data_IF_501189564979
#
_entry.id   IF_501189564979
#
_cell.length_a   1.000
_cell.length_b   1.000
_cell.length_c   1.000
_cell.angle_alpha   90.00
_cell.angle_beta   90.00
_cell.angle_gamma   90.00
#
_symmetry.space_group_name_H-M   'P 1'
#
loop_
_entity.id
_entity.type
_entity.pdbx_description
1 polymer ?
#
# COMPACT_ATOMS: atom_id res chain seq x y z
N UNK A 1 -17.61 -0.81 2.28
CA UNK A 1 -16.77 0.27 2.16
C UNK A 1 -16.95 0.64 3.73
N UNK A 2 -16.09 0.86 4.71
CA UNK A 2 -15.95 1.41 6.17
C UNK A 2 -16.31 3.16 5.87
N UNK A 3 -16.84 3.92 6.58
CA UNK A 3 -16.81 4.97 5.74
C UNK A 3 -15.40 5.96 6.11
N UNK A 4 -14.34 5.52 7.21
CA UNK A 4 -13.20 6.12 7.12
C UNK A 4 -11.96 4.98 6.81
N UNK A 5 -12.30 3.83 6.41
CA UNK A 5 -11.37 2.82 6.19
C UNK A 5 -11.09 2.85 4.50
N UNK A 6 -9.75 2.68 3.85
CA UNK A 6 -9.77 2.63 2.20
C UNK A 6 -8.62 1.50 1.87
N UNK A 7 -9.04 0.87 1.36
CA UNK A 7 -8.29 0.06 0.19
C UNK A 7 -7.81 0.26 -1.42
N UNK A 8 -6.12 0.16 -1.64
CA UNK A 8 -5.96 0.13 -2.63
C UNK A 8 -5.47 -1.07 -2.99
N UNK A 9 -5.27 -1.78 -4.25
CA UNK A 9 -4.91 -2.38 -4.92
C UNK A 9 -4.38 -2.43 -6.25
N UNK A 10 -3.14 -2.41 -6.30
CA UNK A 10 -2.27 -2.82 -7.84
C UNK A 10 -1.86 -4.05 -8.46
N UNK A 11 -1.74 -4.51 -9.44
CA UNK A 11 -1.10 -5.83 -9.72
C UNK A 11 -0.12 -5.30 -11.03
N UNK A 12 0.81 -6.06 -10.79
CA UNK A 12 2.21 -6.54 -11.91
C UNK A 12 2.74 -7.86 -11.99
N UNK A 13 3.77 -8.16 -12.87
CA UNK A 13 4.30 -9.38 -13.06
C UNK A 13 5.84 -9.22 -12.30
N UNK A 14 6.26 -8.28 -12.23
CA UNK A 14 7.22 -7.88 -11.35
C UNK A 14 7.37 -7.14 -10.01
N UNK A 15 8.13 -7.42 -9.15
CA UNK A 15 7.88 -6.41 -7.92
C UNK A 15 8.22 -5.14 -7.80
N UNK A 16 9.09 -4.66 -8.61
CA UNK A 16 9.66 -3.48 -9.49
C UNK A 16 8.23 -2.74 -9.73
N UNK A 17 7.95 -3.18 -10.93
CA UNK A 17 6.41 -2.62 -11.69
C UNK A 17 5.26 -2.46 -10.87
N UNK A 18 5.54 -3.56 -9.47
CA UNK A 18 4.42 -3.18 -8.49
C UNK A 18 4.71 -1.59 -7.72
N UNK A 19 5.72 -2.40 -7.06
CA UNK A 19 6.39 -0.93 -6.28
C UNK A 19 5.78 0.53 -7.09
N UNK A 20 6.58 0.55 -8.35
CA UNK A 20 6.28 1.51 -8.73
C UNK A 20 4.87 2.41 -9.15
N UNK A 21 3.89 1.60 -9.01
CA UNK A 21 2.51 1.87 -9.45
C UNK A 21 1.86 2.02 -8.26
N UNK A 22 2.02 1.28 -7.67
CA UNK A 22 1.45 1.31 -6.27
C UNK A 22 1.84 2.65 -5.36
N UNK A 23 3.41 3.14 -5.49
CA UNK A 23 4.19 4.64 -5.31
C UNK A 23 3.52 5.41 -5.71
N UNK A 24 2.96 5.51 -7.29
CA UNK A 24 2.38 6.58 -7.99
C UNK A 24 0.98 7.19 -7.68
N UNK A 25 0.08 5.99 -7.74
CA UNK A 25 -0.77 5.73 -6.97
C UNK A 25 -1.34 6.30 -5.53
N UNK A 26 -0.06 6.09 -4.60
CA UNK A 26 -0.29 6.53 -3.26
C UNK A 26 0.35 8.00 -3.04
N UNK A 27 1.33 8.42 -4.11
CA UNK A 27 1.49 9.81 -4.27
C UNK A 27 0.05 10.94 -4.98
N UNK A 28 -0.55 10.33 -6.09
CA UNK A 28 -1.74 10.50 -6.28
C UNK A 28 -2.74 10.83 -4.80
N UNK A 29 -2.80 9.93 -4.28
CA UNK A 29 -3.86 10.11 -2.71
C UNK A 29 -3.26 11.01 -1.95
N UNK A 30 -2.17 11.17 -2.11
CA UNK A 30 -1.60 12.21 -0.67
C UNK A 30 -1.56 13.01 -1.64
N UNK A 31 -1.62 13.64 -2.48
CA UNK A 31 -1.99 15.03 -2.99
C UNK A 31 -3.14 15.40 -2.36
N UNK A 32 -4.20 14.59 -3.12
CA UNK A 32 -5.93 14.63 -3.20
C UNK A 32 -6.39 14.99 -1.50
N UNK A 33 -5.31 14.05 -0.65
CA UNK A 33 -5.79 14.24 0.88
C UNK A 33 -5.12 15.58 1.04
N UNK A 34 -4.08 15.63 0.87
CA UNK A 34 -3.57 17.24 1.17
C UNK A 34 -4.22 18.46 0.79
N UNK A 35 -4.67 18.08 -0.24
CA UNK A 35 -5.62 19.46 -0.46
C UNK A 35 -6.98 19.42 -0.20
N UNK A 36 -7.54 18.26 0.15
CA UNK A 36 -8.69 18.16 0.93
C UNK A 36 -9.07 18.09 2.42
N UNK A 37 -7.81 19.19 3.15
CA UNK A 37 -7.04 18.74 4.46
C UNK A 37 -7.75 17.39 5.72
N UNK A 38 -7.32 16.43 4.00
CA UNK A 38 -7.41 15.19 5.04
C UNK A 38 -6.54 14.67 5.18
N UNK A 39 -6.23 14.26 6.73
CA UNK A 39 -4.68 13.40 7.19
C UNK A 39 -5.01 11.63 7.22
N UNK A 40 -4.09 10.92 6.78
CA UNK A 40 -3.82 9.70 6.91
C UNK A 40 -3.34 9.27 8.31
N UNK A 41 -4.43 7.89 8.71
CA UNK A 41 -3.31 7.89 9.80
C UNK A 41 -2.09 6.92 9.81
N UNK A 42 -1.14 7.47 9.45
CA UNK A 42 0.19 6.41 9.46
C UNK A 42 0.82 5.47 9.77
N UNK A 43 0.14 5.66 10.88
CA UNK A 43 0.25 4.28 12.09
C UNK A 43 -0.69 2.49 11.80
N UNK A 44 -1.95 3.32 11.33
CA UNK A 44 -2.56 2.17 10.95
C UNK A 44 -2.53 2.38 9.43
N UNK A 45 -2.15 2.71 8.72
CA UNK A 45 -1.73 2.53 6.96
C UNK A 45 -0.64 1.42 7.04
N UNK A 46 -1.21 0.61 6.88
CA UNK A 46 -0.72 -0.84 6.06
C UNK A 46 -0.62 -1.17 5.00
N UNK A 47 0.28 -2.56 4.41
CA UNK A 47 0.40 -2.94 2.60
C UNK A 47 0.71 -4.63 2.75
N UNK A 48 -0.23 -5.17 2.06
CA UNK A 48 0.30 -6.71 2.02
C UNK A 48 0.37 -6.86 0.42
N UNK A 49 0.82 -8.08 0.17
CA UNK A 49 1.30 -8.62 -1.10
C UNK A 49 0.74 -9.77 -1.18
N UNK A 50 -0.27 -10.01 -2.45
CA UNK A 50 -1.18 -11.19 -2.52
C UNK A 50 -1.22 -12.03 -3.52
N UNK A 51 -0.42 -13.25 -3.52
CA UNK A 51 0.28 -13.91 -4.40
C UNK A 51 0.22 -15.15 -4.36
N UNK A 52 0.72 -16.09 -5.55
CA UNK A 52 0.77 -17.76 -4.74
C UNK A 52 1.90 -18.16 -3.68
N UNK A 53 1.68 -18.85 -2.95
CA UNK A 53 3.20 -18.71 -1.78
C UNK A 53 4.16 -19.17 -2.21
N UNK A 54 4.78 -19.40 -3.68
CA UNK A 54 5.43 -19.50 -4.78
C UNK A 54 6.34 -18.10 -4.98
N UNK A 55 5.55 -17.20 -5.41
CA UNK A 55 5.79 -16.08 -5.58
C UNK A 55 6.08 -14.87 -4.91
N UNK A 56 5.31 -14.99 -3.26
CA UNK A 56 5.70 -14.53 -2.38
C UNK A 56 6.79 -14.91 -1.56
N UNK A 57 7.33 -16.11 -1.49
CA UNK A 57 8.49 -16.56 -1.06
C UNK A 57 10.03 -16.30 -2.17
N UNK A 58 9.47 -16.16 -3.44
CA UNK A 58 10.55 -15.36 -3.95
C UNK A 58 11.34 -14.27 -3.95
N UNK A 59 10.13 -13.55 -3.38
CA UNK A 59 10.73 -12.04 -3.13
C UNK A 59 11.93 -11.50 -2.20
N UNK A 60 13.05 -11.34 -2.54
CA UNK A 60 14.24 -11.24 -1.83
C UNK A 60 14.07 -9.67 -0.63
N UNK A 61 13.53 -9.10 -1.24
CA UNK A 61 13.76 -7.58 -0.76
C UNK A 61 12.58 -7.04 -0.91
N UNK A 62 11.47 -6.51 0.25
CA UNK A 62 10.08 -6.06 0.12
C UNK A 62 10.42 -4.48 -0.69
N UNK A 63 8.97 -4.60 -1.18
CA UNK A 63 8.85 -3.51 -1.89
C UNK A 63 8.82 -2.12 -1.30
N UNK A 64 9.56 -0.94 -1.29
CA UNK A 64 9.73 -0.04 -0.67
C UNK A 64 8.08 1.17 -1.17
N UNK A 65 7.45 1.08 -0.20
CA UNK A 65 5.88 1.61 -0.35
C UNK A 65 6.04 2.90 0.44
N UNK A 66 6.28 4.26 0.02
CA UNK A 66 5.69 5.44 0.64
C UNK A 66 4.87 6.32 0.94
N UNK A 67 4.65 6.83 1.21
CA UNK A 67 3.36 7.95 1.37
C UNK A 67 3.74 8.96 2.02
N UNK A 68 3.60 10.04 0.89
CA UNK A 68 4.86 11.31 1.77
C UNK A 68 6.04 11.09 1.78
N UNK A 69 6.22 11.32 3.40
CA UNK A 69 7.93 11.33 3.83
C UNK A 69 7.82 9.75 4.68
N UNK A 70 7.02 9.04 4.82
CA UNK A 70 7.23 7.86 5.43
C UNK A 70 7.06 6.38 4.82
N UNK A 71 7.44 5.71 5.30
CA UNK A 71 7.31 4.04 4.35
C UNK A 71 6.19 3.51 5.38
N UNK A 72 5.35 2.86 4.53
CA UNK A 72 4.51 2.09 5.04
C UNK A 72 5.10 0.36 5.41
N UNK A 73 4.58 -0.01 6.59
CA UNK A 73 4.55 -1.25 6.68
C UNK A 73 4.34 -2.05 6.04
N UNK A 74 5.24 -3.46 5.75
CA UNK A 74 4.42 -4.87 5.42
C UNK A 74 3.89 -5.89 6.51
N UNK A 75 2.76 -5.78 5.99
CA UNK A 75 2.28 -6.99 6.87
C UNK A 75 1.63 -8.88 5.89
N UNK A 76 1.54 -9.45 6.73
CA UNK A 76 0.97 -10.73 6.40
C UNK A 76 -0.29 -11.03 6.22
N UNK A 77 -0.79 -10.55 7.22
CA UNK A 77 -2.14 -10.40 7.21
C UNK A 77 -2.94 -9.18 8.08
N UNK A 78 -3.79 -8.66 7.94
CA UNK A 78 -4.74 -7.49 7.82
C UNK A 78 -5.91 -7.88 8.24
N UNK A 79 -7.06 -7.54 9.11
CA UNK A 79 -8.15 -7.65 9.88
C UNK A 79 -8.75 -6.70 9.37
N UNK A 80 -9.45 -6.27 8.25
CA UNK A 80 -10.65 -5.65 7.99
C UNK A 80 -12.02 -5.74 8.76
N UNK A 81 -12.92 -4.72 9.35
CA UNK A 81 -14.05 -4.59 9.93
C UNK A 81 -15.52 -5.18 8.98
N UNK A 82 -15.10 -5.37 7.86
CA UNK A 82 -15.73 -6.07 6.77
C UNK A 82 -14.97 -6.17 5.44
#
# INVERSE_FOLDING_TARGET
MFADDTNISTHGKTDTEIQERLNADLENVHRWLTSNKLTLNKKKTEYMIVGSRQRISNILTDPIVKLGDSTIKRVNKSKTLG
#
